data_IF_997767122229
#
_entry.id   IF_997767122229
#
_cell.length_a   1.000
_cell.length_b   1.000
_cell.length_c   1.000
_cell.angle_alpha   90.00
_cell.angle_beta   90.00
_cell.angle_gamma   90.00
#
_symmetry.space_group_name_H-M   'P 1'
#
loop_
_entity.id
_entity.type
_entity.pdbx_description
1 polymer ?
#
# COMPACT_ATOMS: atom_id res chain seq x y z
N UNK A 1 12.36 -2.53 8.84
CA UNK A 1 13.36 -2.61 7.96
C UNK A 1 13.32 -3.17 6.91
N UNK A 2 12.97 -2.63 6.02
CA UNK A 2 12.34 -3.14 4.75
C UNK A 2 12.51 -2.51 3.27
N UNK A 3 13.86 -1.41 3.26
CA UNK A 3 13.84 -0.51 2.69
C UNK A 3 15.12 -1.37 1.62
N UNK A 4 15.80 -2.14 2.20
CA UNK A 4 16.87 -2.77 0.92
C UNK A 4 16.01 -4.04 0.34
N UNK A 5 15.44 -4.57 0.72
CA UNK A 5 14.23 -5.35 0.09
C UNK A 5 14.40 -4.44 -1.29
N UNK A 6 13.16 -3.73 -0.55
CA UNK A 6 12.52 -2.83 -2.12
C UNK A 6 13.84 -2.13 -2.83
N UNK A 7 14.13 -1.63 -2.70
CA UNK A 7 15.72 -1.30 -3.53
C UNK A 7 16.18 -2.49 -4.64
N UNK A 8 16.46 -3.61 -3.84
CA UNK A 8 16.75 -4.46 -4.38
C UNK A 8 15.84 -5.26 -5.47
N UNK A 9 14.64 -5.23 -5.15
CA UNK A 9 13.98 -5.56 -5.93
C UNK A 9 13.21 -4.66 -7.37
N UNK A 10 13.30 -3.14 -7.22
CA UNK A 10 13.01 -2.18 -7.75
C UNK A 10 14.50 -2.40 -9.22
N UNK A 11 15.55 -2.48 -8.40
CA UNK A 11 16.96 -2.74 -9.33
C UNK A 11 16.97 -4.19 -10.47
N UNK A 12 16.29 -5.22 -10.21
CA UNK A 12 16.14 -6.38 -10.77
C UNK A 12 14.75 -6.56 -11.56
N UNK A 13 13.91 -6.06 -11.38
CA UNK A 13 12.78 -5.68 -12.20
C UNK A 13 12.26 -4.59 -13.06
N UNK A 14 13.46 -3.42 -12.83
CA UNK A 14 13.15 -2.02 -13.56
C UNK A 14 11.96 -1.04 -13.13
N UNK A 15 11.94 -0.06 -13.30
CA UNK A 15 11.13 1.17 -13.20
C UNK A 15 9.34 0.46 -13.23
N UNK A 16 9.46 0.66 -14.41
CA UNK A 16 8.28 0.45 -15.43
C UNK A 16 7.43 -0.75 -14.64
N UNK A 17 8.00 -1.91 -14.47
CA UNK A 17 7.34 -2.92 -13.75
C UNK A 17 7.16 -3.00 -12.29
N UNK A 18 7.86 -2.35 -11.91
CA UNK A 18 7.81 -1.79 -10.45
C UNK A 18 6.81 -0.98 -10.45
N UNK A 19 6.43 0.28 -11.48
CA UNK A 19 5.46 0.97 -10.65
C UNK A 19 4.27 0.38 -10.66
N UNK A 20 4.00 -0.66 -11.84
CA UNK A 20 2.64 -1.45 -12.39
C UNK A 20 2.18 -2.32 -11.45
N UNK A 21 2.71 -3.00 -10.43
CA UNK A 21 3.40 -3.77 -9.59
C UNK A 21 2.99 -3.23 -8.22
N UNK A 22 3.47 -2.16 -8.13
CA UNK A 22 3.59 -1.05 -6.86
C UNK A 22 1.72 -0.61 -6.79
N UNK A 23 1.21 -0.09 -7.82
CA UNK A 23 -0.42 -0.18 -8.17
C UNK A 23 -1.02 -1.10 -7.78
N UNK A 24 -1.21 -2.34 -8.14
CA UNK A 24 -1.82 -3.33 -8.09
C UNK A 24 -1.41 -3.55 -6.22
N UNK A 25 -0.53 -3.80 -5.85
CA UNK A 25 -0.22 -3.77 -4.16
C UNK A 25 -1.04 -2.84 -3.42
N UNK A 26 -1.11 -1.72 -3.56
CA UNK A 26 -1.76 -0.54 -3.19
C UNK A 26 -3.27 -0.96 -3.20
N UNK A 27 -3.56 -1.14 -4.56
CA UNK A 27 -5.02 -1.33 -4.59
C UNK A 27 -5.86 -2.72 -3.99
N UNK A 28 -4.97 -3.93 -3.98
CA UNK A 28 -4.85 -4.67 -3.25
C UNK A 28 -5.24 -4.52 -1.47
N UNK A 29 -4.41 -3.96 -1.49
CA UNK A 29 -4.12 -3.07 -0.04
C UNK A 29 -5.52 -2.59 0.45
N UNK A 30 -5.95 -1.40 -0.37
CA UNK A 30 -7.16 -1.22 0.23
C UNK A 30 -8.33 -1.75 0.24
N UNK A 31 -8.39 -2.81 -0.64
CA UNK A 31 -9.49 -3.62 -0.86
C UNK A 31 -9.26 -4.50 0.53
N UNK A 32 -8.51 -5.00 1.09
CA UNK A 32 -8.16 -5.98 2.32
C UNK A 32 -8.64 -4.76 3.41
N UNK A 33 -8.28 -3.96 3.66
CA UNK A 33 -8.90 -2.72 4.53
C UNK A 33 -10.24 -2.27 3.70
N UNK A 34 -11.06 -2.02 3.05
CA UNK A 34 -12.17 -2.23 2.67
C UNK A 34 -13.08 -3.46 3.25
N UNK A 35 -12.78 -4.64 2.82
CA UNK A 35 -13.50 -5.84 3.21
C UNK A 35 -13.41 -6.15 4.93
N UNK A 36 -12.53 -5.78 5.34
CA UNK A 36 -12.44 -5.70 6.95
C UNK A 36 -12.85 -4.75 7.25
N UNK A 37 -12.97 -3.34 6.77
CA UNK A 37 -14.41 -2.45 7.20
C UNK A 37 -15.84 -3.15 7.15
N UNK A 38 -15.84 -3.68 6.04
CA UNK A 38 -17.22 -3.99 5.65
C UNK A 38 -17.92 -5.22 6.48
N UNK A 39 -16.89 -6.35 6.87
CA UNK A 39 -17.40 -7.52 8.12
C UNK A 39 -17.56 -7.14 9.02
N UNK A 40 -16.87 -6.03 9.52
CA UNK A 40 -17.23 -5.32 10.89
C UNK A 40 -18.10 -4.34 11.09
N UNK A 41 -18.75 -3.68 10.12
CA UNK A 41 -19.47 -2.57 10.13
C UNK A 41 -19.20 -1.41 10.30
N UNK A 42 -17.52 -0.99 10.20
CA UNK A 42 -17.13 -0.23 10.15
C UNK A 42 -17.38 1.27 9.01
N UNK A 43 -17.66 2.68 9.80
CA UNK A 43 -18.23 3.59 9.30
C UNK A 43 -17.32 4.00 8.05
N UNK A 44 -17.43 4.79 7.03
CA UNK A 44 -17.28 4.84 5.50
C UNK A 44 -15.69 6.08 6.48
N UNK A 45 -16.21 6.92 7.03
CA UNK A 45 -15.12 8.00 7.52
C UNK A 45 -13.97 7.27 7.88
N UNK A 46 -14.19 6.36 9.04
CA UNK A 46 -13.10 5.49 9.88
C UNK A 46 -12.36 4.69 8.56
N UNK A 47 -13.24 3.91 8.09
CA UNK A 47 -12.51 2.84 6.66
C UNK A 47 -11.40 4.10 5.44
N UNK A 48 -11.31 4.70 5.35
CA UNK A 48 -10.87 6.23 4.53
C UNK A 48 -9.92 6.53 5.28
N UNK A 49 -10.18 7.13 6.85
CA UNK A 49 -8.73 7.49 7.60
C UNK A 49 -7.77 6.50 7.77
N UNK A 50 -8.21 5.37 7.91
CA UNK A 50 -7.59 4.03 7.80
C UNK A 50 -6.59 3.34 6.57
N UNK A 51 -7.05 4.31 5.17
CA UNK A 51 -6.60 4.06 4.20
C UNK A 51 -5.51 5.21 3.68
N UNK A 52 -5.67 6.23 4.38
CA UNK A 52 -5.45 7.32 4.80
C UNK A 52 -3.44 7.04 5.15
N UNK A 53 -3.92 6.28 6.32
CA UNK A 53 -2.37 6.22 7.09
C UNK A 53 -2.07 4.98 6.61
N UNK A 54 -2.49 4.19 6.04
CA UNK A 54 -1.61 3.10 5.55
C UNK A 54 -0.76 3.89 4.32
N UNK A 55 -1.31 4.66 3.89
CA UNK A 55 -0.69 5.50 2.47
C UNK A 55 0.55 6.37 3.43
N UNK A 56 -0.09 7.08 4.13
CA UNK A 56 1.15 8.11 5.03
C UNK A 56 1.99 7.25 5.89
N UNK A 57 1.93 6.04 6.44
CA UNK A 57 2.80 4.89 6.76
C UNK A 57 3.68 4.88 5.58
N UNK A 58 3.36 4.29 3.94
CA UNK A 58 3.88 3.55 2.98
C UNK A 58 5.03 4.51 2.82
N UNK A 59 4.68 6.23 2.38
CA UNK A 59 5.46 6.94 2.35
C UNK A 59 6.86 7.02 3.09
N UNK A 60 6.40 7.28 4.56
CA UNK A 60 7.44 7.34 5.81
C UNK A 60 8.12 6.37 5.56
N UNK A 61 8.13 5.52 5.24
CA UNK A 61 8.53 3.73 4.87
C UNK A 61 9.26 3.79 4.34
N UNK A 62 9.05 4.98 2.84
CA UNK A 62 9.98 5.22 1.79
C UNK A 62 9.27 3.88 0.78
N UNK A 63 8.47 2.82 1.14
CA UNK A 63 7.73 2.21 0.26
C UNK A 63 6.64 2.79 -0.98
N UNK A 64 6.50 4.02 -0.48
CA UNK A 64 5.71 5.00 -1.78
C UNK A 64 7.01 6.06 -1.78
N UNK A 65 7.64 6.13 -2.78
CA UNK A 65 8.52 6.90 -3.52
C UNK A 65 7.54 7.93 -4.24
#
# INVERSE_FOLDING_TARGET
MFAPIVVLVRRWMGEPEFIRLRGKAIALHAQVITNFCERFGIDRTQRQNWIRLARDNGKKLGLLA
#
